data_IF_342202917877
#
_entry.id   IF_342202917877
#
_cell.length_a   1.000
_cell.length_b   1.000
_cell.length_c   1.000
_cell.angle_alpha   90.00
_cell.angle_beta   90.00
_cell.angle_gamma   90.00
#
_symmetry.space_group_name_H-M   'P 1'
#
loop_
_entity.id
_entity.type
_entity.pdbx_description
1 polymer ?
#
# COMPACT_ATOMS: atom_id res chain seq x y z
N UNK A 1 -2.43 11.67 12.01
CA UNK A 1 -3.32 9.96 12.13
C UNK A 1 -4.17 9.79 11.10
N UNK A 2 -4.08 8.99 10.11
CA UNK A 2 -4.84 8.91 9.44
C UNK A 2 -6.65 8.28 9.26
N UNK A 3 -7.57 8.58 9.07
CA UNK A 3 -8.90 7.73 9.26
C UNK A 3 -9.14 6.71 7.74
N UNK A 4 -9.20 5.59 7.99
CA UNK A 4 -9.97 4.76 7.16
C UNK A 4 -11.36 4.07 7.49
N UNK A 5 -12.06 4.47 6.53
CA UNK A 5 -13.07 3.79 6.47
C UNK A 5 -13.97 2.61 6.84
N UNK A 6 -12.86 1.55 6.39
CA UNK A 6 -12.84 0.14 6.81
C UNK A 6 -12.02 -0.29 7.77
N UNK A 7 -11.25 0.84 8.67
CA UNK A 7 -10.70 0.14 9.59
C UNK A 7 -9.90 1.50 10.63
N UNK A 8 -10.99 2.47 10.97
CA UNK A 8 -11.47 3.22 11.46
C UNK A 8 -9.88 4.06 11.76
N UNK A 9 -9.48 4.80 12.94
CA UNK A 9 -8.67 5.58 13.22
C UNK A 9 -7.19 4.85 13.04
N UNK A 10 -6.22 5.47 12.50
CA UNK A 10 -4.84 4.74 11.83
C UNK A 10 -3.67 5.40 12.65
N UNK A 11 -2.71 5.29 13.18
CA UNK A 11 -1.38 6.49 13.68
C UNK A 11 -0.64 5.89 12.09
N UNK A 12 -0.50 6.91 11.21
CA UNK A 12 0.27 6.99 10.50
C UNK A 12 1.44 8.26 10.54
N UNK A 13 2.87 7.89 11.14
CA UNK A 13 3.76 9.43 11.13
C UNK A 13 3.58 10.12 10.11
N UNK A 14 3.51 11.52 10.12
CA UNK A 14 3.68 12.10 8.95
C UNK A 14 2.26 12.33 7.99
N UNK A 15 1.40 11.79 8.60
CA UNK A 15 0.30 11.93 8.39
C UNK A 15 -1.26 13.00 9.00
N UNK A 16 -1.56 13.44 8.04
CA UNK A 16 -2.87 14.46 8.85
C UNK A 16 -3.91 13.76 9.32
N UNK A 17 -4.70 14.44 10.53
CA UNK A 17 -5.94 13.59 10.85
C UNK A 17 -7.00 13.19 10.30
N UNK A 18 -6.72 14.32 9.25
CA UNK A 18 -7.92 14.64 8.32
C UNK A 18 -7.70 14.11 7.08
N UNK A 19 -6.15 13.47 6.83
CA UNK A 19 -5.70 13.03 5.31
C UNK A 19 -6.34 11.97 5.00
N UNK A 20 -6.99 11.71 4.18
CA UNK A 20 -7.85 10.17 3.38
C UNK A 20 -6.64 9.35 2.96
N UNK A 21 -6.93 7.92 3.66
CA UNK A 21 -6.01 6.97 3.37
C UNK A 21 -6.44 5.90 2.73
N UNK A 22 -5.90 5.53 1.82
CA UNK A 22 -6.15 4.17 1.52
C UNK A 22 -5.18 3.02 1.70
N UNK A 23 -5.44 1.81 2.21
CA UNK A 23 -4.70 0.92 2.59
C UNK A 23 -5.22 -0.94 1.83
N UNK A 24 -3.74 -1.18 1.55
CA UNK A 24 -3.98 -1.88 0.72
C UNK A 24 -3.02 -2.96 1.80
N UNK A 25 -3.65 -4.68 2.39
CA UNK A 25 -3.29 -5.73 3.07
C UNK A 25 -2.24 -6.30 2.05
N UNK A 26 -1.12 -7.21 2.64
CA UNK A 26 -1.06 -8.23 1.93
C UNK A 26 -1.60 -9.47 2.21
N UNK A 27 -2.39 -9.53 2.88
CA UNK A 27 -3.68 -10.90 2.84
C UNK A 27 -4.76 -10.59 1.15
N UNK A 28 -4.66 -8.77 0.60
CA UNK A 28 -5.57 -8.76 -0.40
C UNK A 28 -4.67 -8.86 -1.56
N UNK A 29 -5.16 -10.08 -2.34
CA UNK A 29 -4.82 -10.84 -3.66
C UNK A 29 -4.43 -9.94 -4.74
N UNK A 30 -4.90 -9.04 -4.95
CA UNK A 30 -4.82 -7.48 -5.50
C UNK A 30 -4.03 -6.75 -5.43
N UNK A 31 -3.42 -6.42 -4.17
CA UNK A 31 -2.48 -5.67 -3.18
C UNK A 31 -1.53 -5.52 -4.08
N UNK A 32 -0.51 -6.69 -4.60
CA UNK A 32 0.56 -6.57 -5.10
C UNK A 32 0.64 -5.82 -6.71
N UNK A 33 -0.59 -6.41 -7.12
CA UNK A 33 -0.92 -5.87 -8.89
C UNK A 33 -0.85 -4.22 -8.92
N UNK A 34 -1.58 -3.77 -7.24
CA UNK A 34 -1.79 -2.64 -7.55
C UNK A 34 -0.79 -1.58 -6.78
N UNK A 35 0.38 -1.91 -5.80
CA UNK A 35 2.02 -2.33 -5.58
C UNK A 35 2.63 -1.50 -7.37
N UNK A 36 3.04 -3.05 -8.12
CA UNK A 36 3.21 -2.89 -9.38
C UNK A 36 3.01 -1.48 -9.91
N UNK A 37 1.96 -1.36 -10.14
CA UNK A 37 1.08 -0.03 -11.48
C UNK A 37 1.76 1.85 -10.48
N UNK A 38 1.41 1.41 -9.28
CA UNK A 38 1.68 2.65 -8.37
C UNK A 38 3.29 2.64 -8.61
N UNK A 39 4.09 1.90 -8.23
CA UNK A 39 5.36 2.08 -8.92
C UNK A 39 5.68 2.54 -10.28
N UNK A 40 5.17 1.74 -11.34
CA UNK A 40 5.32 1.93 -12.59
C UNK A 40 4.88 3.59 -12.23
N UNK A 41 3.93 3.76 -12.31
CA UNK A 41 3.18 5.50 -11.99
C UNK A 41 4.37 6.64 -11.62
N UNK A 42 5.15 6.17 -9.90
CA UNK A 42 6.27 7.01 -9.63
C UNK A 42 7.43 7.40 -10.33
N UNK A 43 7.72 5.81 -11.04
CA UNK A 43 9.32 5.43 -12.11
C UNK A 43 8.89 6.53 -13.25
N UNK A 44 7.73 6.44 -14.15
CA UNK A 44 7.21 7.81 -14.45
C UNK A 44 7.02 9.11 -14.63
N UNK A 45 7.30 9.54 -13.51
CA UNK A 45 7.40 10.65 -12.77
C UNK A 45 8.45 10.97 -11.98
N UNK A 46 9.25 9.91 -12.62
CA UNK A 46 11.10 10.40 -11.70
C UNK A 46 10.85 10.52 -10.06
N UNK A 47 9.76 10.06 -9.19
CA UNK A 47 9.75 9.60 -8.00
C UNK A 47 10.83 9.20 -7.17
N UNK A 48 11.84 9.08 -6.40
CA UNK A 48 12.48 8.08 -5.36
C UNK A 48 12.09 6.94 -5.38
N UNK A 49 10.74 6.81 -4.56
CA UNK A 49 9.52 5.91 -4.09
C UNK A 49 9.49 5.19 -4.83
N UNK A 50 9.26 4.92 -6.54
CA UNK A 50 9.61 3.57 -7.24
C UNK A 50 10.81 2.90 -6.85
N UNK A 51 12.23 3.08 -6.50
CA UNK A 51 13.28 2.51 -5.89
C UNK A 51 12.69 1.73 -4.41
N UNK A 52 11.87 2.88 -3.24
CA UNK A 52 11.78 2.24 -2.28
C UNK A 52 11.17 1.20 -2.58
N UNK A 53 9.67 1.50 -3.65
CA UNK A 53 8.64 0.12 -3.39
C UNK A 53 8.90 -1.04 -3.92
N UNK A 54 10.01 -1.22 -4.73
CA UNK A 54 10.39 -2.47 -4.84
C UNK A 54 10.16 -3.42 -3.30
N UNK A 55 10.67 -3.36 -2.76
CA UNK A 55 11.21 -3.69 -0.72
C UNK A 55 9.77 -3.83 -0.52
N UNK A 56 8.05 -3.05 -0.66
CA UNK A 56 7.10 -3.30 -0.17
C UNK A 56 6.46 -4.61 -1.16
N UNK A 57 7.13 -4.70 -2.33
CA UNK A 57 6.25 -5.48 -4.00
C UNK A 57 6.97 -6.69 -3.06
N UNK A 58 8.03 -7.08 -2.54
CA UNK A 58 8.59 -7.85 -2.63
C UNK A 58 8.17 -9.10 -0.98
N UNK A 59 7.55 -7.98 -0.14
CA UNK A 59 7.01 -8.00 1.09
C UNK A 59 5.85 -9.03 1.14
N UNK A 60 5.19 -8.32 0.00
CA UNK A 60 3.87 -8.71 -0.24
C UNK A 60 3.68 -9.93 -0.95
N UNK A 61 4.99 -10.39 -2.20
CA UNK A 61 4.62 -11.36 -3.01
C UNK A 61 4.78 -12.83 -1.77
N UNK A 62 5.99 -12.02 -0.85
CA UNK A 62 6.82 -13.39 0.10
C UNK A 62 5.90 -13.43 1.07
N UNK A 63 4.91 -12.82 1.49
CA UNK A 63 4.08 -12.73 2.67
C UNK A 63 3.00 -14.16 2.41
N UNK A 64 3.86 -15.22 3.37
CA UNK A 64 3.04 -16.69 3.62
C UNK A 64 1.54 -17.15 4.14
N UNK A 65 1.03 -15.31 4.56
CA UNK A 65 -0.73 -15.91 5.48
C UNK A 65 -1.48 -15.63 4.20
N UNK A 66 -2.60 -16.10 4.68
CA UNK A 66 -4.21 -16.71 3.54
C UNK A 66 -3.94 -15.53 3.16
N UNK A 67 -4.12 -15.78 1.43
CA UNK A 67 -4.51 -14.65 0.72
C UNK A 67 -5.71 -14.78 -0.02
N UNK A 68 -6.30 -13.73 0.06
CA UNK A 68 -7.93 -13.82 -0.19
C UNK A 68 -8.40 -12.65 -1.31
N UNK A 69 -9.43 -12.65 -2.08
CA UNK A 69 -10.22 -11.72 -2.44
C UNK A 69 -10.38 -10.32 -1.61
N UNK A 70 -10.08 -9.38 -1.50
CA UNK A 70 -10.60 -8.29 -0.96
C UNK A 70 -12.18 -8.11 -1.29
N UNK A 71 -13.13 -7.91 0.18
CA UNK A 71 -14.33 -7.84 0.13
C UNK A 71 -14.52 -6.18 -0.47
#
# INVERSE_FOLDING_TARGET
>A
MAVSGKYGKISIPRIGDDEPVFILRAQDKLAGAALEMYRSLAESHGRPLASSLQKEIDSFKQWKGNKKLPD
#
